data_IF_057854158767
#
_entry.id   IF_057854158767
#
_cell.length_a   1.000
_cell.length_b   1.000
_cell.length_c   1.000
_cell.angle_alpha   90.00
_cell.angle_beta   90.00
_cell.angle_gamma   90.00
#
_symmetry.space_group_name_H-M   'P 1'
#
loop_
_entity.id
_entity.type
_entity.pdbx_description
1 polymer ?
#
# COMPACT_ATOMS: atom_id res chain seq x y z
N UNK A 1 -30.09 -14.35 -14.11
CA UNK A 1 -30.63 -14.10 -12.71
C UNK A 1 -31.92 -13.53 -12.25
N UNK A 2 -32.92 -13.82 -11.87
CA UNK A 2 -33.90 -13.06 -11.50
C UNK A 2 -34.58 -13.33 -10.23
N UNK A 3 -35.46 -12.10 -9.75
CA UNK A 3 -35.85 -12.23 -8.29
C UNK A 3 -37.97 -13.25 -8.30
N UNK A 4 -38.03 -13.36 -9.80
CA UNK A 4 -39.51 -14.38 -10.08
C UNK A 4 -39.26 -15.91 -8.74
N UNK A 5 -38.38 -15.90 -8.09
CA UNK A 5 -38.82 -17.13 -7.12
C UNK A 5 -38.71 -16.47 -5.68
N UNK A 6 -38.86 -15.19 -5.84
CA UNK A 6 -39.81 -14.44 -4.54
C UNK A 6 -41.54 -14.70 -4.50
N UNK A 7 -41.79 -14.89 -5.77
CA UNK A 7 -43.66 -14.72 -6.05
C UNK A 7 -44.11 -16.07 -5.29
N UNK A 8 -43.12 -16.92 -5.68
CA UNK A 8 -43.41 -18.28 -4.38
C UNK A 8 -43.47 -18.53 -3.09
N UNK A 9 -43.15 -17.29 -2.14
CA UNK A 9 -43.00 -17.39 -0.88
C UNK A 9 -44.33 -16.19 -0.27
N UNK A 10 -45.05 -17.22 0.60
CA UNK A 10 -46.17 -16.71 1.12
C UNK A 10 -45.77 -16.09 2.84
N UNK A 11 -44.52 -16.39 3.57
CA UNK A 11 -44.40 -15.90 4.55
C UNK A 11 -43.10 -15.10 4.28
N UNK A 12 -42.74 -13.76 4.67
CA UNK A 12 -42.31 -12.58 4.33
C UNK A 12 -41.08 -12.81 5.11
N UNK A 13 -40.83 -13.69 6.06
CA UNK A 13 -39.46 -13.81 7.29
C UNK A 13 -38.77 -14.71 5.56
N UNK A 14 -39.27 -15.93 4.92
CA UNK A 14 -38.66 -16.90 4.33
C UNK A 14 -38.17 -16.14 3.12
N UNK A 15 -39.26 -14.91 2.44
CA UNK A 15 -38.92 -13.90 1.41
C UNK A 15 -37.41 -13.00 1.67
N UNK A 16 -37.78 -12.42 3.05
CA UNK A 16 -36.42 -11.89 3.51
C UNK A 16 -35.17 -12.47 3.25
N UNK A 17 -35.20 -13.63 4.16
CA UNK A 17 -34.05 -14.66 3.93
C UNK A 17 -33.81 -15.41 2.65
N UNK A 18 -34.19 -15.15 1.45
CA UNK A 18 -34.07 -15.60 0.31
C UNK A 18 -33.33 -14.41 -0.22
N UNK A 19 -34.07 -13.36 -0.23
CA UNK A 19 -33.48 -12.18 -0.89
C UNK A 19 -32.05 -11.83 -0.02
N UNK A 20 -31.91 -11.67 1.34
CA UNK A 20 -30.73 -11.36 2.01
C UNK A 20 -29.19 -12.79 1.61
N UNK A 21 -30.22 -13.91 1.54
CA UNK A 21 -28.88 -14.55 1.47
C UNK A 21 -28.31 -14.79 -0.34
N UNK A 22 -29.42 -14.31 -1.24
CA UNK A 22 -28.78 -13.62 -2.62
C UNK A 22 -27.68 -12.56 -2.42
N UNK A 23 -27.82 -11.66 -1.98
CA UNK A 23 -27.42 -10.12 -2.10
C UNK A 23 -26.23 -11.10 -0.85
N UNK A 24 -25.90 -11.24 0.03
CA UNK A 24 -24.84 -11.66 0.49
C UNK A 24 -23.85 -12.64 -0.23
N UNK A 25 -24.48 -13.62 -1.03
CA UNK A 25 -23.83 -14.68 -1.92
C UNK A 25 -23.23 -13.56 -3.07
N UNK A 26 -23.74 -12.41 -3.65
CA UNK A 26 -23.29 -11.59 -5.02
C UNK A 26 -21.89 -10.91 -4.30
N UNK A 27 -22.02 -10.15 -2.52
CA UNK A 27 -21.15 -9.84 -2.21
C UNK A 27 -19.84 -10.84 -2.09
N UNK A 28 -19.96 -11.73 -1.52
CA UNK A 28 -19.01 -12.95 -1.16
C UNK A 28 -18.53 -13.35 -2.71
N UNK A 29 -18.93 -13.30 -4.15
CA UNK A 29 -17.67 -13.80 -5.13
C UNK A 29 -18.18 -12.09 -6.26
N UNK A 30 -18.68 -11.82 -5.92
CA UNK A 30 -18.20 -9.55 -6.55
C UNK A 30 -17.35 -8.74 -5.98
N UNK A 31 -17.66 -8.80 -4.86
CA UNK A 31 -16.75 -8.08 -3.67
C UNK A 31 -15.14 -8.27 -2.58
N UNK A 32 -14.51 -8.22 -2.93
CA UNK A 32 -13.08 -8.92 -2.17
C UNK A 32 -13.14 -8.04 -0.94
N UNK A 33 -13.48 -9.37 -0.07
CA UNK A 33 -13.22 -9.31 0.81
C UNK A 33 -11.82 -9.00 1.85
N UNK A 34 -10.74 -9.40 1.17
CA UNK A 34 -9.39 -9.33 1.56
C UNK A 34 -9.23 -7.49 1.07
N UNK A 35 -8.45 -7.29 2.11
CA UNK A 35 -7.49 -5.72 1.84
C UNK A 35 -6.04 -6.07 1.28
N UNK A 36 -6.60 -5.73 -0.15
CA UNK A 36 -4.65 -6.24 -0.69
C UNK A 36 -3.71 -5.60 0.48
N UNK A 37 -3.17 -6.04 0.79
CA UNK A 37 -1.49 -5.70 1.19
C UNK A 37 -0.81 -5.32 -0.24
N UNK A 38 -1.06 -3.85 -0.15
CA UNK A 38 -0.24 -2.93 -0.96
C UNK A 38 1.37 -3.59 -0.98
N UNK A 39 1.87 -4.21 -1.85
CA UNK A 39 3.14 -4.12 -1.67
C UNK A 39 4.02 -3.32 -0.74
N UNK A 40 4.27 -3.08 -0.01
CA UNK A 40 5.46 -2.14 0.58
C UNK A 40 6.77 -1.80 -0.19
N UNK A 41 6.76 -0.98 -0.88
CA UNK A 41 7.63 -0.35 -1.77
C UNK A 41 9.28 -0.32 -1.19
N UNK A 42 9.30 0.04 0.10
CA UNK A 42 10.44 -0.12 1.05
C UNK A 42 9.99 -1.08 2.39
N UNK A 43 11.37 -1.90 2.76
CA UNK A 43 11.24 -2.54 3.61
C UNK A 43 10.35 -2.11 5.08
N UNK A 44 10.13 -3.44 5.47
CA UNK A 44 9.09 -3.14 7.20
C UNK A 44 9.71 -2.07 8.01
N UNK A 45 10.79 -2.14 8.42
CA UNK A 45 11.43 -1.09 9.22
C UNK A 45 12.11 0.08 8.81
N UNK A 46 11.66 0.10 7.52
CA UNK A 46 11.90 1.86 6.75
C UNK A 46 10.30 2.54 7.50
N UNK A 47 10.76 3.48 8.46
CA UNK A 47 10.19 4.66 8.76
C UNK A 47 10.04 5.99 7.54
N UNK A 48 9.51 6.73 7.75
CA UNK A 48 8.83 7.66 7.11
C UNK A 48 10.10 8.87 6.75
N UNK A 49 10.87 8.76 7.65
CA UNK A 49 12.13 9.81 7.68
C UNK A 49 12.93 9.19 6.55
N UNK A 50 13.47 8.14 6.90
CA UNK A 50 14.47 7.43 5.50
C UNK A 50 14.08 7.37 4.34
N UNK A 51 12.58 7.51 4.06
CA UNK A 51 11.84 7.67 2.73
C UNK A 51 11.55 8.65 2.32
N UNK A 52 11.68 10.02 3.25
CA UNK A 52 12.45 11.15 3.29
C UNK A 52 13.93 11.65 2.15
N UNK A 53 14.69 10.93 3.25
CA UNK A 53 15.94 10.88 2.76
C UNK A 53 16.46 9.95 1.07
N UNK A 54 15.74 9.36 1.20
CA UNK A 54 15.93 8.87 -0.12
C UNK A 54 15.14 9.17 -1.58
N UNK A 55 13.94 9.89 -1.23
CA UNK A 55 13.35 10.82 -2.04
C UNK A 55 14.23 12.07 -2.18
N UNK A 56 14.77 12.54 -1.53
CA UNK A 56 15.52 13.68 -1.41
C UNK A 56 17.20 13.42 -1.84
N UNK A 57 17.65 12.35 -1.86
CA UNK A 57 18.76 12.04 -2.42
C UNK A 57 18.80 11.70 -4.19
N UNK A 58 17.51 11.63 -4.80
CA UNK A 58 17.14 10.85 -5.59
C UNK A 58 16.99 12.49 -6.78
N UNK A 59 16.27 13.46 -5.87
CA UNK A 59 16.23 15.14 -6.60
C UNK A 59 17.47 15.52 -6.59
N UNK A 60 18.74 15.44 -5.61
CA UNK A 60 20.12 15.75 -5.86
C UNK A 60 20.93 15.12 -6.80
N UNK A 61 20.69 13.58 -6.99
CA UNK A 61 21.50 13.36 -8.15
C UNK A 61 20.88 13.59 -9.42
N UNK A 62 19.54 13.61 -9.47
CA UNK A 62 19.08 14.42 -10.83
C UNK A 62 19.68 15.80 -10.86
N UNK A 63 19.65 16.84 -10.22
CA UNK A 63 20.19 17.76 -10.02
C UNK A 63 21.68 17.64 -10.36
N UNK A 64 22.71 16.92 -9.44
CA UNK A 64 23.78 16.43 -9.93
C UNK A 64 24.47 16.24 -12.10
N UNK A 65 23.34 15.28 -12.09
CA UNK A 65 23.29 14.89 -13.53
C UNK A 65 23.08 16.09 -14.50
N UNK A 66 22.57 17.24 -14.32
CA UNK A 66 22.30 18.03 -15.06
C UNK A 66 23.16 19.35 -15.39
N UNK A 67 23.78 19.42 -14.06
CA UNK A 67 24.63 20.71 -14.14
C UNK A 67 26.13 20.21 -13.22
N UNK A 68 26.55 19.02 -13.65
CA UNK A 68 27.90 18.28 -12.85
C UNK A 68 28.67 19.20 -11.73
N UNK A 69 27.16 19.29 -11.21
CA UNK A 69 28.16 20.53 -9.79
C UNK A 69 28.83 19.46 -8.48
N UNK A 70 29.76 19.74 -8.63
CA UNK A 70 30.65 18.42 -7.50
C UNK A 70 30.49 19.04 -5.76
N UNK A 71 29.79 19.93 -5.76
CA UNK A 71 29.08 19.80 -4.08
C UNK A 71 27.94 19.78 -4.21
N UNK A 72 26.96 19.44 -5.31
CA UNK A 72 25.81 18.64 -5.03
C UNK A 72 26.49 17.30 -5.44
N UNK A 73 27.17 16.55 -5.69
CA UNK A 73 27.46 15.51 -5.30
C UNK A 73 27.58 15.05 -4.22
N UNK A 74 28.88 15.83 -3.45
CA UNK A 74 29.48 15.29 -1.97
C UNK A 74 28.14 15.22 -1.17
N UNK A 75 27.38 16.53 -1.50
CA UNK A 75 25.81 16.55 -0.41
C UNK A 75 25.41 15.04 -0.97
N UNK A 76 24.80 14.63 -2.21
CA UNK A 76 24.41 13.53 -2.33
C UNK A 76 24.90 12.25 -1.61
N UNK A 77 26.41 12.21 -1.52
CA UNK A 77 26.84 11.09 -0.98
C UNK A 77 27.02 10.76 0.12
N UNK A 78 26.65 12.14 0.94
CA UNK A 78 26.86 12.08 2.41
C UNK A 78 25.11 11.50 2.82
N UNK A 79 24.35 12.22 1.76
CA UNK A 79 22.43 11.34 2.24
C UNK A 79 22.77 10.25 1.90
N UNK A 80 23.71 9.45 0.87
CA UNK A 80 23.61 7.97 0.91
C UNK A 80 23.92 7.58 2.67
N UNK A 81 25.71 7.88 2.78
CA UNK A 81 25.92 7.71 3.56
C UNK A 81 25.20 7.62 5.00
N UNK A 82 24.24 8.79 4.83
CA UNK A 82 22.55 8.33 6.20
C UNK A 82 21.71 7.64 5.79
N UNK A 83 21.31 7.27 4.92
CA UNK A 83 20.66 6.09 4.30
C UNK A 83 20.88 4.73 5.04
N UNK A 84 22.58 4.43 4.67
CA UNK A 84 22.90 2.87 5.37
C UNK A 84 22.85 2.90 6.88
N UNK A 85 22.90 4.36 7.17
CA UNK A 85 23.07 4.69 8.90
C UNK A 85 21.77 4.04 9.32
N UNK A 86 20.72 4.61 8.89
CA UNK A 86 19.70 4.94 9.24
C UNK A 86 18.87 4.09 9.01
N UNK A 87 19.28 3.29 7.83
CA UNK A 87 18.71 1.66 7.65
C UNK A 87 18.96 0.53 8.41
N UNK A 88 20.54 0.48 9.00
CA UNK A 88 21.22 -0.07 10.03
C UNK A 88 20.76 -0.21 11.22
N UNK A 89 20.70 0.99 11.50
CA UNK A 89 19.94 1.26 13.04
C UNK A 89 18.05 1.16 12.90
N UNK A 90 17.44 1.27 11.80
CA UNK A 90 16.37 0.85 11.93
C UNK A 90 15.53 -0.25 12.04
N UNK A 91 16.87 -0.77 11.04
CA UNK A 91 16.79 -2.71 11.06
C UNK A 91 16.94 -3.26 12.59
N UNK A 92 17.90 -2.76 13.52
CA UNK A 92 18.40 -3.08 14.77
C UNK A 92 17.38 -2.92 15.55
N UNK A 93 16.76 -1.99 15.57
CA UNK A 93 15.15 -1.90 16.63
C UNK A 93 14.38 -2.42 16.17
N UNK A 94 14.04 -3.45 14.52
CA UNK A 94 13.47 -3.76 14.26
C UNK A 94 12.95 -5.31 14.81
N UNK A 95 14.27 -6.13 14.75
CA UNK A 95 14.89 -7.13 15.21
C UNK A 95 14.86 -7.26 16.96
#
# INVERSE_FOLDING_TARGET
MGWAALDGYHDANEACEFFYNKLYNAFDTCVPKYVLAMKRKYPPWFNSAINKVIKRKEKIHRSYRRNNDPEVYQTFKERISKIKIDSDQAYKIYV
#
